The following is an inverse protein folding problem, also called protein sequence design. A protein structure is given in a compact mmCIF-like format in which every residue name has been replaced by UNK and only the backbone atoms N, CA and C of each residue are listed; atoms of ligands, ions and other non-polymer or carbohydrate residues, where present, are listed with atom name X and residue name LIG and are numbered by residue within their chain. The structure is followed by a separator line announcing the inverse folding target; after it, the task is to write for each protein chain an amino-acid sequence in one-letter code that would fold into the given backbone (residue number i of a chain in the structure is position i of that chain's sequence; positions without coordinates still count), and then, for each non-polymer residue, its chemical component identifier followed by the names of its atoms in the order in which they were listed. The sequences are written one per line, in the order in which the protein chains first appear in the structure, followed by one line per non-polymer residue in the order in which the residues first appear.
data_IF_701984441151
#
_entry.id   IF_701984441151
#
_cell.length_a   1.000
_cell.length_b   1.000
_cell.length_c   1.000
_cell.angle_alpha   90.00
_cell.angle_beta   90.00
_cell.angle_gamma   90.00
#
_symmetry.space_group_name_H-M   'P 1'
#
loop_
_entity.id
_entity.type
_entity.pdbx_description
1 polymer ?
#
# COMPACT_ATOMS: atom_id res chain seq x y z
N UNK A 1 1.25 -10.40 -4.88
CA UNK A 1 0.42 -11.32 -4.42
C UNK A 1 -0.18 -12.62 -5.09
N UNK A 2 -0.17 -13.42 -4.24
CA UNK A 2 -0.42 -14.91 -4.71
C UNK A 2 -2.13 -15.46 -4.45
N UNK A 3 -3.26 -15.79 -4.74
CA UNK A 3 -4.01 -16.09 -3.89
C UNK A 3 -5.05 -16.76 -5.03
N UNK A 4 -5.74 -17.26 -3.62
CA UNK A 4 -7.41 -18.35 -4.40
C UNK A 4 -8.70 -17.78 -4.31
N UNK A 5 -8.77 -16.23 -3.83
CA UNK A 5 -9.97 -15.56 -3.70
C UNK A 5 -10.29 -14.99 -5.10
N UNK A 6 -11.94 -15.38 -5.19
CA UNK A 6 -12.29 -15.11 -6.98
C UNK A 6 -12.94 -13.94 -7.11
N UNK A 7 -12.57 -12.70 -5.72
CA UNK A 7 -12.88 -11.80 -5.77
C UNK A 7 -11.16 -10.55 -6.51
N UNK A 8 -10.13 -11.47 -6.91
CA UNK A 8 -9.15 -10.72 -7.62
C UNK A 8 -8.97 -10.98 -8.70
N UNK A 9 -8.71 -10.24 -9.53
CA UNK A 9 -8.80 -10.66 -11.18
C UNK A 9 -8.13 -12.00 -11.49
N UNK A 10 -6.88 -11.79 -11.29
CA UNK A 10 -5.21 -12.71 -11.19
C UNK A 10 -5.16 -13.39 -10.09
N UNK A 11 -4.30 -14.51 -10.50
CA UNK A 11 -4.13 -15.22 -9.26
C UNK A 11 -3.18 -14.56 -8.80
N UNK A 12 -2.11 -14.80 -9.26
CA UNK A 12 -0.39 -14.48 -8.98
C UNK A 12 -0.55 -12.47 -9.81
N UNK A 13 0.09 -12.01 -9.04
CA UNK A 13 0.62 -10.38 -9.62
C UNK A 13 1.89 -9.96 -9.54
N UNK A 14 2.63 -9.37 -9.70
CA UNK A 14 3.81 -8.84 -9.40
C UNK A 14 3.80 -7.19 -9.41
N UNK A 15 3.67 -6.37 -8.59
CA UNK A 15 3.89 -4.87 -9.00
C UNK A 15 4.97 -4.34 -8.13
N UNK A 16 5.54 -3.09 -8.84
CA UNK A 16 6.59 -1.98 -7.81
C UNK A 16 5.73 -1.14 -7.56
N UNK A 17 5.75 -0.53 -6.48
CA UNK A 17 5.28 0.65 -5.19
C UNK A 17 6.11 1.08 -4.47
N UNK A 18 5.88 2.74 -4.61
CA UNK A 18 6.47 3.67 -3.44
C UNK A 18 5.97 3.78 -2.55
N UNK A 19 6.33 4.18 -1.66
CA UNK A 19 5.75 4.73 -0.03
C UNK A 19 4.66 5.78 -0.53
N UNK A 20 4.73 6.79 -1.35
CA UNK A 20 3.43 7.31 -1.43
C UNK A 20 2.69 6.70 -2.20
N UNK A 21 2.66 5.93 -2.85
CA UNK A 21 1.69 5.18 -3.50
C UNK A 21 0.97 4.16 -2.11
N UNK A 22 1.45 3.94 -1.13
CA UNK A 22 0.91 3.43 0.26
C UNK A 22 -0.05 4.34 0.60
N UNK A 23 0.48 5.48 0.46
CA UNK A 23 -0.32 6.84 1.42
C UNK A 23 -1.24 7.11 0.65
N UNK A 24 -1.06 7.34 -0.68
CA UNK A 24 -2.48 6.75 -1.31
C UNK A 24 -3.30 6.04 -1.33
N UNK A 25 -3.02 4.64 -1.04
CA UNK A 25 -4.18 3.57 -0.63
C UNK A 25 -4.42 3.90 0.62
N UNK A 26 -4.04 4.27 1.49
CA UNK A 26 -4.19 4.44 2.77
C UNK A 26 -5.42 5.65 3.03
N UNK A 27 -4.87 6.90 2.49
CA UNK A 27 -6.28 8.12 2.41
C UNK A 27 -7.05 7.23 1.71
N UNK A 28 -7.23 6.58 0.25
CA UNK A 28 -8.06 5.95 -0.18
C UNK A 28 -9.45 5.21 0.51
N UNK A 29 -8.80 4.09 1.11
CA UNK A 29 -9.50 3.26 2.57
C UNK A 29 -10.38 4.26 3.57
N UNK A 30 -9.64 5.35 4.20
CA UNK A 30 -9.77 6.18 4.77
C UNK A 30 -11.22 6.98 4.84
N UNK A 31 -11.04 7.54 3.65
CA UNK A 31 -11.88 8.12 2.94
C UNK A 31 -13.87 7.62 2.51
N UNK A 32 -14.06 6.83 2.24
CA UNK A 32 -15.20 5.62 1.38
C UNK A 32 -15.20 4.54 2.70
N UNK A 33 -14.04 3.76 3.39
CA UNK A 33 -14.38 2.49 3.73
C UNK A 33 -14.60 2.92 5.14
N UNK A 34 -15.23 2.16 6.08
CA UNK A 34 -15.34 1.84 8.10
C UNK A 34 -14.59 1.26 7.82
N UNK A 35 -12.93 1.29 7.67
CA UNK A 35 -12.22 0.64 7.33
C UNK A 35 -11.36 0.90 9.14
N UNK A 36 -10.86 0.55 9.84
CA UNK A 36 -9.54 1.27 10.92
C UNK A 36 -8.24 0.94 10.19
N UNK A 37 -7.96 1.55 9.47
CA UNK A 37 -6.70 1.57 8.45
C UNK A 37 -5.35 1.63 9.26
N UNK A 38 -4.40 0.62 9.68
CA UNK A 38 -2.98 0.00 10.22
C UNK A 38 -1.87 1.44 9.88
N UNK A 39 -1.45 1.92 10.71
CA UNK A 39 -1.00 2.97 10.86
C UNK A 39 0.52 2.32 9.46
N UNK A 40 0.74 3.44 8.98
CA UNK A 40 2.29 3.07 7.74
C UNK A 40 3.16 3.45 8.52
N UNK A 41 4.59 2.76 8.54
CA UNK A 41 5.88 2.60 8.55
C UNK A 41 6.16 4.59 8.63
N UNK A 42 6.59 5.42 9.26
CA UNK A 42 7.21 6.49 9.35
C UNK A 42 7.70 7.27 8.19
N UNK A 43 7.12 8.20 7.80
CA UNK A 43 7.84 9.30 6.21
C UNK A 43 8.87 9.18 6.44
N UNK A 44 9.46 9.71 7.53
CA UNK A 44 11.11 9.73 8.28
C UNK A 44 11.58 11.07 8.04
N UNK A 45 11.08 12.01 7.56
CA UNK A 45 11.30 13.53 7.14
C UNK A 45 12.52 13.96 7.60
N UNK A 46 13.06 13.95 9.16
CA UNK A 46 14.05 13.91 9.88
C UNK A 46 15.81 13.03 8.77
N UNK A 47 15.19 12.32 8.55
CA UNK A 47 15.99 10.90 7.44
C UNK A 47 16.62 12.06 6.31
N UNK A 48 15.64 12.78 5.76
CA UNK A 48 16.25 13.46 4.41
C UNK A 48 16.63 14.91 4.49
N UNK A 49 17.09 15.42 5.76
CA UNK A 49 17.62 16.30 6.12
C UNK A 49 19.28 16.01 5.54
N UNK A 50 19.65 17.44 5.10
CA UNK A 50 21.48 17.20 4.76
C UNK A 50 22.01 17.17 5.94
N UNK A 51 23.22 17.02 5.55
CA UNK A 51 24.30 16.81 6.66
C UNK A 51 24.37 16.47 7.62
N UNK A 52 24.02 14.76 7.65
CA UNK A 52 23.75 13.60 8.48
C UNK A 52 25.28 12.95 8.47
N UNK A 53 25.52 11.95 9.54
CA UNK A 53 26.29 11.22 9.92
C UNK A 53 26.26 9.59 9.18
N UNK A 54 24.99 9.68 8.52
CA UNK A 54 24.37 8.11 7.82
C UNK A 54 24.14 8.86 6.90
N UNK A 55 23.76 8.03 6.01
CA UNK A 55 23.07 7.47 4.68
C UNK A 55 21.47 8.09 4.78
N UNK A 56 21.16 8.56 5.88
CA UNK A 56 19.65 8.67 5.51
C UNK A 56 18.40 7.81 5.23
N UNK A 57 17.93 8.12 4.30
CA UNK A 57 16.63 7.26 3.78
C UNK A 57 17.37 6.04 2.80
N UNK A 58 19.01 5.91 2.44
CA UNK A 58 19.75 4.87 1.45
C UNK A 58 19.71 4.06 2.69
N UNK A 59 19.78 4.59 4.06
CA UNK A 59 20.51 3.23 5.33
C UNK A 59 19.72 2.11 5.04
N UNK A 60 20.27 0.72 4.78
CA UNK A 60 19.85 -0.17 4.46
C UNK A 60 18.99 -0.99 5.74
N UNK A 61 19.11 -0.57 7.01
CA UNK A 61 18.62 -0.71 8.02
C UNK A 61 17.12 0.12 8.10
N UNK A 62 17.07 0.92 7.60
CA UNK A 62 15.73 1.97 7.56
C UNK A 62 15.08 1.58 6.46
N UNK A 63 15.74 0.91 4.85
CA UNK A 63 14.99 0.63 3.85
C UNK A 63 13.81 -0.59 4.11
N UNK A 64 14.98 -1.80 5.37
CA UNK A 64 14.49 -3.37 5.72
C UNK A 64 13.35 -2.95 6.80
N UNK A 65 13.23 -1.99 7.87
CA UNK A 65 12.18 -1.81 8.39
C UNK A 65 10.96 -1.49 8.13
N UNK A 66 11.27 0.02 7.39
CA UNK A 66 10.40 0.37 6.35
C UNK A 66 9.37 -1.16 5.30
N UNK A 67 10.89 -1.65 4.57
CA UNK A 67 9.98 -2.59 3.54
C UNK A 67 8.83 -3.60 4.34
N UNK A 68 9.50 -4.40 6.02
CA UNK A 68 8.94 -4.83 6.45
C UNK A 68 7.74 -4.24 7.02
N UNK A 69 7.61 -3.27 7.78
CA UNK A 69 6.16 -2.33 7.99
C UNK A 69 5.31 -2.18 6.80
N UNK A 70 5.62 -1.83 5.22
CA UNK A 70 4.69 -2.13 4.39
C UNK A 70 3.97 -2.99 4.23
N UNK A 71 5.25 -4.07 4.22
CA UNK A 71 4.65 -5.62 3.88
C UNK A 71 3.28 -6.06 4.91
N UNK A 72 3.44 -5.79 6.63
CA UNK A 72 2.45 -6.20 7.77
C UNK A 72 1.51 -5.11 7.46
N UNK A 73 1.24 -3.78 6.97
CA UNK A 73 0.63 -3.28 6.26
C UNK A 73 -0.49 -3.84 5.24
N UNK A 74 -0.02 -4.33 4.10
CA UNK A 74 -0.55 -4.64 2.96
C UNK A 74 -1.26 -5.99 3.32
N UNK A 75 -0.52 -7.05 3.84
CA UNK A 75 -0.94 -8.03 4.37
C UNK A 75 -1.72 -7.91 5.07
N UNK A 76 -2.26 -7.06 6.53
CA UNK A 76 -3.69 -6.64 7.20
C UNK A 76 -4.33 -6.14 6.05
N UNK A 77 -4.37 -5.35 5.11
CA UNK A 77 -5.18 -4.92 4.27
C UNK A 77 -6.19 -5.94 3.38
N UNK A 78 -5.14 -6.66 2.78
CA UNK A 78 -5.43 -7.59 1.70
C UNK A 78 -6.71 -8.44 2.62
N UNK A 79 -6.13 -9.01 3.56
CA UNK A 79 -7.16 -10.17 4.18
C UNK A 79 -8.44 -9.13 5.08
N UNK A 80 -8.42 -7.99 4.72
CA UNK A 80 -9.68 -7.09 5.68
C UNK A 80 -11.10 -7.56 4.74
N UNK A 81 -12.02 -7.87 4.60
CA UNK A 81 -13.23 -8.49 4.07
C UNK A 81 -13.92 -6.88 3.17
N UNK A 82 -13.72 -5.40 3.89
CA UNK A 82 -13.98 -4.58 3.67
C UNK A 82 -13.15 -3.92 2.24
N UNK A 83 -12.09 -4.09 2.77
CA UNK A 83 -11.11 -3.64 1.95
C UNK A 83 -10.97 -4.31 0.83
N UNK A 84 -11.06 -5.50 0.55
CA UNK A 84 -11.03 -6.49 -0.74
C UNK A 84 -11.96 -6.27 -1.48
N UNK A 85 -13.06 -6.04 -1.09
CA UNK A 85 -14.28 -5.11 -2.07
C UNK A 85 -13.83 -3.71 -2.47
N UNK A 86 -12.99 -3.11 -2.24
CA UNK A 86 -12.86 -1.69 -2.78
C UNK A 86 -11.97 -1.69 -4.08
N UNK A 87 -12.32 -0.69 -4.86
CA UNK A 87 -11.49 -1.15 -5.94
C UNK A 87 -9.91 -0.61 -6.00
N UNK A 88 -9.58 0.44 -5.21
CA UNK A 88 -8.27 1.01 -4.83
C UNK A 88 -7.68 0.10 -4.65
N UNK A 89 -7.83 -1.07 -3.58
CA UNK A 89 -7.04 -2.01 -3.11
C UNK A 89 -6.44 -3.25 -4.51
N UNK A 90 -7.32 -3.43 -5.29
CA UNK A 90 -6.87 -4.17 -6.27
C UNK A 90 -5.96 -3.51 -7.74
N UNK A 91 -6.82 -2.16 -7.80
CA UNK A 91 -5.55 -1.36 -8.46
C UNK A 91 -4.20 -1.40 -7.86
N UNK A 92 -4.36 -1.12 -6.74
CA UNK A 92 -3.06 -0.78 -5.83
C UNK A 92 -2.28 -2.35 -6.13
N UNK A 93 -2.72 -3.89 -6.00
CA UNK A 93 -2.33 -4.94 -6.09
C UNK A 93 -2.05 -5.77 -7.12
N UNK A 94 -2.83 -5.16 -8.41
CA UNK A 94 -2.71 -6.26 -9.43
C UNK A 94 -2.72 -4.97 -10.79
N UNK A 95 -2.77 -3.85 -10.58
CA UNK A 95 -2.35 -2.76 -11.89
C UNK A 95 -1.07 -2.55 -11.67
N UNK A 96 -0.06 -2.75 -13.33
CA UNK A 96 1.36 -2.30 -13.21
C UNK A 96 1.22 -0.42 -12.59
N UNK A 97 0.67 0.47 -13.09
CA UNK A 97 0.11 1.79 -12.39
C UNK A 97 -1.37 2.25 -11.97
N UNK A 98 -0.96 2.98 -11.09
CA UNK A 98 -2.39 3.16 -10.44
C UNK A 98 -2.70 4.77 -11.29
N UNK A 99 -3.90 4.78 -11.51
CA UNK A 99 -4.27 5.72 -11.74
C UNK A 99 -5.17 6.91 -10.43
N UNK A 100 -4.71 7.83 -10.77
CA UNK A 100 -5.05 9.08 -9.89
C UNK A 100 -6.24 9.85 -10.14
N UNK A 101 -6.83 9.67 -11.08
CA UNK A 101 -8.28 10.11 -11.71
C UNK A 101 -9.22 8.75 -11.80
N UNK A 102 -8.92 7.85 -11.68
CA UNK A 102 -9.96 6.70 -11.49
C UNK A 102 -11.23 6.91 -10.17
N UNK A 103 -12.11 6.46 -10.92
CA UNK A 103 -13.29 6.56 -9.73
C UNK A 103 -13.68 5.51 -8.95
N UNK A 104 -13.82 6.15 -7.74
CA UNK A 104 -13.43 5.26 -6.41
C UNK A 104 -14.93 4.69 -6.17
N UNK A 105 -14.99 3.60 -6.24
CA UNK A 105 -16.45 2.67 -6.06
C UNK A 105 -16.12 0.71 -5.42
N UNK A 106 -16.65 -0.03 -5.46
CA UNK A 106 -16.15 -1.19 -5.20
C UNK A 106 -16.73 -1.62 -6.50
N UNK A 107 -15.08 -3.14 -6.40
CA UNK A 107 -15.29 -4.03 -7.47
C UNK A 107 -16.84 -4.60 -7.42
N UNK A 108 -16.96 -4.62 -8.47
CA UNK A 108 -17.85 -5.22 -9.18
C UNK A 108 -18.05 -6.81 -9.81
N UNK A 109 -18.71 -7.37 -8.62
CA UNK A 109 -18.71 -8.71 -9.32
C UNK A 109 -19.54 -9.48 -10.84
#
# INVERSE_FOLDING_TARGET
LQTNLPIFKLKESCVRRRYSDFEWLKNELERDSKIVVPPLPGKALKRQLPFRGDEGIFEESFIEERRQGLEQFINKIAGHPLAQNERCLHMFLQEETIDRNYVPGKVRQ
#
